data_IF_329283559070
#
_entry.id   IF_329283559070
#
_cell.length_a   1.000
_cell.length_b   1.000
_cell.length_c   1.000
_cell.angle_alpha   90.00
_cell.angle_beta   90.00
_cell.angle_gamma   90.00
#
_symmetry.space_group_name_H-M   'P 1'
#
loop_
_entity.id
_entity.type
_entity.pdbx_description
1 polymer ?
#
# COMPACT_ATOMS: atom_id res chain seq x y z
N UNK A 1 8.79 -12.10 -16.75
CA UNK A 1 9.36 -11.66 -15.56
C UNK A 1 10.36 -11.04 -15.35
N UNK A 2 11.13 -10.44 -15.36
CA UNK A 2 12.44 -9.48 -14.65
C UNK A 2 12.81 -10.55 -13.49
N UNK A 3 13.81 -10.83 -13.42
CA UNK A 3 14.76 -11.38 -12.20
C UNK A 3 15.39 -10.61 -11.75
N UNK A 4 14.76 -10.98 -10.18
CA UNK A 4 15.53 -9.63 -9.00
C UNK A 4 16.68 -10.24 -8.35
N UNK A 5 17.51 -9.38 -7.73
CA UNK A 5 18.59 -9.37 -7.05
C UNK A 5 17.46 -9.54 -5.67
N UNK A 6 18.06 -10.82 -4.93
CA UNK A 6 17.58 -11.74 -3.89
C UNK A 6 17.65 -10.30 -2.83
N UNK A 7 18.53 -9.51 -2.77
CA UNK A 7 18.79 -8.37 -1.70
C UNK A 7 18.22 -6.88 -1.85
N UNK A 8 17.46 -7.22 -3.02
CA UNK A 8 16.41 -5.55 -3.85
C UNK A 8 16.09 -4.90 -2.92
N UNK A 9 15.14 -5.75 -1.84
CA UNK A 9 14.14 -5.29 -1.14
C UNK A 9 12.78 -5.29 -1.55
N UNK A 10 12.86 -6.23 -2.81
CA UNK A 10 11.24 -5.80 -3.29
C UNK A 10 10.51 -7.36 -2.55
N UNK A 11 10.88 -8.10 -1.83
CA UNK A 11 10.11 -8.44 -0.86
C UNK A 11 9.78 -7.84 0.47
N UNK A 12 9.92 -6.52 0.77
CA UNK A 12 9.65 -5.75 1.91
C UNK A 12 8.58 -5.26 1.54
N UNK A 13 7.37 -4.64 2.74
CA UNK A 13 6.51 -4.14 2.67
C UNK A 13 5.70 -2.84 1.43
N UNK A 14 7.02 -2.38 0.11
CA UNK A 14 6.46 -1.56 -0.17
C UNK A 14 6.78 -2.14 -1.63
N UNK A 15 6.29 -3.07 -2.11
CA UNK A 15 6.53 -3.59 -3.28
C UNK A 15 5.48 -3.88 -4.43
N UNK A 16 4.40 -2.43 -4.54
CA UNK A 16 2.96 -2.34 -4.99
C UNK A 16 3.31 -2.22 -6.59
N UNK A 17 4.09 -1.29 -6.62
CA UNK A 17 5.00 -1.78 -8.41
C UNK A 17 5.12 -2.97 -9.15
N UNK A 18 5.76 -3.60 -8.72
CA UNK A 18 6.16 -4.51 -8.92
C UNK A 18 4.44 -5.12 -9.28
N UNK A 19 4.18 -6.01 -8.48
CA UNK A 19 2.51 -6.56 -8.40
C UNK A 19 1.88 -6.10 -8.83
N UNK A 20 1.56 -4.88 -9.73
CA UNK A 20 1.10 -4.14 -10.31
C UNK A 20 1.90 -4.11 -11.79
N UNK A 21 3.07 -4.00 -12.11
CA UNK A 21 3.88 -4.24 -13.28
C UNK A 21 3.42 -5.77 -13.75
N UNK A 22 3.91 -6.94 -12.74
CA UNK A 22 3.77 -7.99 -12.94
C UNK A 22 2.29 -8.27 -13.82
N UNK A 23 1.19 -7.78 -13.10
CA UNK A 23 -0.17 -8.22 -13.57
C UNK A 23 -0.33 -7.77 -14.94
N UNK A 24 0.02 -6.95 -15.37
CA UNK A 24 0.56 -5.93 -16.70
C UNK A 24 0.62 -6.94 -17.76
N UNK A 25 2.16 -7.61 -16.99
CA UNK A 25 2.99 -8.32 -18.17
C UNK A 25 2.48 -10.16 -18.28
N UNK A 26 1.66 -10.44 -17.36
CA UNK A 26 0.81 -11.59 -17.38
C UNK A 26 0.27 -11.77 -18.52
N UNK A 27 0.63 -13.11 -19.81
CA UNK A 27 -0.18 -12.98 -20.56
C UNK A 27 -0.94 -14.60 -21.03
N UNK A 28 -1.00 -14.96 -19.73
CA UNK A 28 -1.93 -15.81 -19.17
C UNK A 28 -3.22 -15.83 -19.48
N UNK A 29 -4.12 -16.97 -19.93
CA UNK A 29 -5.72 -16.87 -19.42
C UNK A 29 -6.24 -17.08 -18.48
N UNK A 30 -6.71 -15.37 -18.62
CA UNK A 30 -7.43 -15.02 -16.89
C UNK A 30 -8.10 -13.75 -17.43
N UNK A 31 -8.52 -13.77 -18.88
CA UNK A 31 -9.58 -13.06 -18.99
C UNK A 31 -10.77 -12.45 -18.08
N UNK A 32 -11.47 -13.54 -17.33
CA UNK A 32 -12.72 -12.57 -16.99
C UNK A 32 -12.34 -12.40 -15.21
N UNK A 33 -11.32 -12.94 -14.92
CA UNK A 33 -10.66 -12.28 -13.46
C UNK A 33 -9.94 -10.91 -13.17
N UNK A 34 -9.38 -10.67 -14.31
CA UNK A 34 -8.27 -9.40 -14.97
C UNK A 34 -9.52 -7.84 -14.87
N UNK A 35 -8.46 -6.73 -13.54
CA UNK A 35 -9.07 -5.69 -13.65
C UNK A 35 -8.81 -4.76 -14.82
N UNK A 36 -7.30 -5.08 -15.21
CA UNK A 36 -6.70 -4.32 -16.20
C UNK A 36 -5.83 -5.54 -17.10
N UNK A 37 -5.96 -4.46 -18.25
CA UNK A 37 -4.94 -5.40 -19.47
C UNK A 37 -4.06 -4.15 -20.29
N UNK A 38 -2.90 -5.10 -20.80
CA UNK A 38 -1.87 -4.16 -21.09
C UNK A 38 -2.44 -4.14 -22.94
N UNK A 39 -2.57 -2.89 -23.33
CA UNK A 39 -2.93 -2.57 -24.48
C UNK A 39 -1.20 -2.57 -25.49
N UNK A 40 -0.99 -2.71 -26.46
CA UNK A 40 0.01 -1.92 -27.82
C UNK A 40 -0.11 -0.86 -27.92
N UNK A 41 -1.34 -0.52 -28.41
CA UNK A 41 -2.03 0.89 -28.97
C UNK A 41 -1.64 1.86 -28.26
N UNK A 42 -1.50 2.75 -27.84
CA UNK A 42 -1.33 3.90 -26.63
C UNK A 42 -2.80 4.59 -26.79
N UNK A 43 -2.99 4.60 -27.87
CA UNK A 43 -4.54 5.48 -28.91
C UNK A 43 -5.82 4.65 -28.12
N UNK A 44 -5.91 3.73 -28.08
CA UNK A 44 -7.29 2.64 -26.85
C UNK A 44 -6.63 2.66 -25.31
N UNK A 45 -5.71 3.24 -24.91
CA UNK A 45 -5.35 2.82 -23.20
C UNK A 45 -5.87 3.79 -22.82
N UNK A 46 -6.74 3.27 -21.66
CA UNK A 46 -8.04 4.19 -20.91
C UNK A 46 -6.50 5.08 -19.75
N UNK A 47 -5.79 4.64 -19.56
CA UNK A 47 -4.59 5.27 -18.61
C UNK A 47 -3.30 4.92 -18.91
N UNK A 48 -2.02 4.97 -18.41
CA UNK A 48 -0.80 4.66 -18.19
C UNK A 48 -0.26 4.42 -17.25
N UNK A 49 0.18 2.88 -17.11
CA UNK A 49 0.72 2.55 -16.16
C UNK A 49 2.09 2.99 -16.13
N UNK A 50 2.83 3.75 -15.22
CA UNK A 50 4.20 3.92 -14.90
C UNK A 50 5.06 3.30 -14.28
N UNK A 51 5.52 2.32 -14.80
CA UNK A 51 6.41 1.20 -14.26
C UNK A 51 7.37 2.16 -13.95
N UNK A 52 8.02 3.11 -12.85
CA UNK A 52 9.17 3.87 -11.91
C UNK A 52 8.72 2.92 -10.79
N UNK A 53 9.74 1.88 -10.35
CA UNK A 53 9.76 1.69 -8.56
C UNK A 53 10.36 2.42 -8.05
N UNK A 54 9.75 3.14 -7.38
CA UNK A 54 9.69 5.21 -6.74
C UNK A 54 10.25 4.57 -5.50
N UNK A 55 9.32 3.73 -5.04
CA UNK A 55 9.94 3.07 -3.41
C UNK A 55 10.96 2.01 -3.72
N UNK A 56 11.68 1.54 -4.22
CA UNK A 56 12.47 1.01 -4.22
C UNK A 56 13.50 1.68 -5.02
N UNK A 57 13.69 2.98 -5.27
CA UNK A 57 14.89 3.93 -5.82
C UNK A 57 15.17 4.98 -4.27
N UNK A 58 13.99 4.81 -3.74
CA UNK A 58 14.47 5.17 -2.17
C UNK A 58 15.01 4.29 -1.58
N UNK A 59 14.71 3.01 -1.68
CA UNK A 59 15.28 2.19 -0.23
C UNK A 59 16.40 1.91 -0.73
N UNK A 60 17.21 1.83 -1.94
CA UNK A 60 18.40 2.06 -2.42
C UNK A 60 18.83 3.24 -2.45
N UNK A 61 18.98 4.06 -2.65
CA UNK A 61 19.74 5.46 -2.98
C UNK A 61 18.87 6.93 -1.80
N UNK A 62 18.00 6.42 -1.14
CA UNK A 62 17.30 7.79 -0.69
C UNK A 62 17.20 7.18 0.88
N UNK A 63 17.54 5.99 1.44
CA UNK A 63 17.17 5.74 2.95
C UNK A 63 17.82 6.10 3.88
N UNK A 64 19.06 6.68 3.72
CA UNK A 64 20.02 7.22 4.49
C UNK A 64 19.56 8.58 5.12
N UNK A 65 18.88 9.72 3.90
CA UNK A 65 18.25 10.44 3.89
C UNK A 65 19.36 11.59 3.90
N UNK A 66 20.72 11.52 3.74
CA UNK A 66 21.62 12.24 3.89
C UNK A 66 22.08 12.79 2.12
N UNK A 67 22.24 14.49 1.92
CA UNK A 67 22.13 14.87 1.06
C UNK A 67 22.99 14.25 -0.16
N UNK A 68 24.38 13.59 0.21
CA UNK A 68 25.19 13.68 -1.05
C UNK A 68 24.75 11.98 -1.52
N UNK A 69 24.18 11.02 -0.59
CA UNK A 69 23.94 9.79 -0.83
C UNK A 69 22.45 9.98 -1.80
N UNK A 70 21.66 10.78 -1.53
CA UNK A 70 20.32 10.59 -1.76
C UNK A 70 20.69 11.41 -3.90
N UNK A 71 21.73 11.77 -4.70
CA UNK A 71 21.64 12.32 -5.68
C UNK A 71 21.23 11.66 -6.41
N UNK A 72 21.89 10.47 -6.47
CA UNK A 72 21.13 8.55 -7.52
C UNK A 72 19.43 8.80 -7.56
N UNK A 73 18.81 8.65 -6.21
CA UNK A 73 17.21 8.83 -6.52
C UNK A 73 16.63 10.36 -6.39
N UNK A 74 17.37 11.37 -6.49
CA UNK A 74 17.01 12.43 -6.81
C UNK A 74 17.23 12.59 -8.57
N UNK A 75 18.04 11.93 -9.17
CA UNK A 75 18.52 12.18 -10.80
C UNK A 75 17.51 11.05 -10.97
N UNK A 76 17.25 10.18 -10.81
CA UNK A 76 16.43 9.01 -11.29
C UNK A 76 14.74 9.90 -11.56
N UNK A 77 14.32 10.46 -10.13
CA UNK A 77 13.09 10.81 -10.46
C UNK A 77 12.99 12.56 -11.33
N UNK A 78 14.08 12.97 -11.54
CA UNK A 78 14.36 13.86 -12.34
C UNK A 78 13.82 13.11 -14.35
N UNK A 79 14.85 12.38 -14.40
CA UNK A 79 14.91 11.82 -15.52
C UNK A 79 13.62 10.93 -16.14
N UNK A 80 12.40 10.41 -15.16
CA UNK A 80 11.40 10.25 -15.23
C UNK A 80 10.57 11.05 -15.71
N UNK A 81 10.57 12.28 -14.86
CA UNK A 81 9.89 13.51 -15.10
C UNK A 81 10.07 14.27 -16.64
N UNK A 82 11.40 13.94 -17.19
CA UNK A 82 11.54 14.18 -18.17
C UNK A 82 11.01 12.94 -19.56
N UNK A 83 11.34 12.39 -19.23
CA UNK A 83 10.72 11.42 -19.97
C UNK A 83 9.18 11.44 -20.48
N UNK A 84 8.56 11.70 -18.93
CA UNK A 84 7.15 11.90 -19.35
C UNK A 84 6.42 12.90 -20.15
N UNK A 85 6.75 14.08 -19.25
CA UNK A 85 6.89 15.22 -20.24
C UNK A 85 7.09 15.23 -21.91
N UNK A 86 7.56 13.92 -22.09
CA UNK A 86 8.21 14.63 -23.93
C UNK A 86 7.60 13.93 -24.38
N UNK A 87 6.37 13.09 -24.14
CA UNK A 87 5.40 11.92 -24.01
C UNK A 87 4.41 13.00 -24.23
N UNK A 88 3.96 12.45 -25.96
CA UNK A 88 2.78 13.26 -26.27
C UNK A 88 1.55 12.32 -25.45
N UNK A 89 1.38 11.46 -24.95
CA UNK A 89 0.27 10.89 -23.91
C UNK A 89 0.38 11.39 -22.77
N UNK A 90 1.48 12.38 -21.96
CA UNK A 90 1.55 12.52 -20.81
C UNK A 90 1.17 14.65 -21.38
N UNK A 91 1.34 14.67 -22.36
CA UNK A 91 0.92 16.24 -22.76
C UNK A 91 -0.65 16.42 -23.29
N UNK A 92 -1.30 15.14 -23.55
CA UNK A 92 -2.10 15.47 -23.59
C UNK A 92 -3.75 15.24 -22.65
N UNK A 93 -2.76 14.99 -21.45
CA UNK A 93 -3.89 14.88 -20.51
C UNK A 93 -3.22 15.69 -19.08
N UNK A 94 -2.15 16.17 -19.09
CA UNK A 94 -1.06 16.41 -17.95
C UNK A 94 -0.68 15.94 -17.08
N UNK A 95 -0.62 14.52 -17.16
CA UNK A 95 -0.48 13.41 -16.04
C UNK A 95 -1.76 12.89 -15.88
N UNK A 96 -2.71 13.68 -15.92
CA UNK A 96 -4.27 13.25 -15.17
C UNK A 96 -4.58 11.65 -15.31
N UNK A 97 -4.35 10.43 -16.58
CA UNK A 97 -4.64 9.47 -16.92
C UNK A 97 -3.17 8.23 -16.36
N UNK A 98 -2.21 9.32 -15.74
CA UNK A 98 -1.31 8.15 -15.70
C UNK A 98 -1.18 7.62 -14.44
N UNK A 99 -0.57 6.62 -13.56
CA UNK A 99 -0.55 5.06 -12.53
C UNK A 99 0.48 5.20 -12.48
N UNK A 100 0.67 5.92 -11.49
CA UNK A 100 2.40 6.30 -10.66
C UNK A 100 1.68 5.63 -9.13
N UNK A 101 2.62 4.43 -9.02
CA UNK A 101 2.62 3.64 -7.55
C UNK A 101 3.62 4.56 -6.48
N UNK A 102 3.61 5.00 -5.80
CA UNK A 102 4.06 6.23 -4.55
C UNK A 102 4.10 5.24 -3.38
N UNK A 103 3.78 4.28 -3.20
CA UNK A 103 3.85 3.20 -2.16
C UNK A 103 4.24 4.00 -0.72
N UNK A 104 5.98 3.43 -0.67
CA UNK A 104 7.07 4.03 0.17
C UNK A 104 6.80 5.87 0.68
N UNK A 105 6.06 5.95 1.22
CA UNK A 105 6.00 8.15 2.03
C UNK A 105 7.17 8.79 1.78
N UNK A 106 8.15 8.41 1.49
CA UNK A 106 9.08 9.19 1.15
C UNK A 106 9.69 8.87 -0.49
N UNK A 107 8.94 8.13 -0.54
CA UNK A 107 8.93 7.88 -2.74
C UNK A 107 8.47 9.21 -3.01
N UNK A 108 9.37 9.79 -4.25
CA UNK A 108 9.71 11.42 -5.04
C UNK A 108 9.35 11.78 -4.09
N UNK A 109 10.27 12.20 -2.79
CA UNK A 109 10.30 13.23 -1.81
C UNK A 109 10.49 14.41 -2.74
N UNK A 110 11.38 14.71 -3.48
CA UNK A 110 12.37 15.40 -4.41
C UNK A 110 11.10 16.74 -4.65
N UNK A 111 10.22 16.11 -6.05
CA UNK A 111 9.00 15.84 -6.86
C UNK A 111 8.03 15.58 -7.30
N UNK A 112 7.59 15.01 -5.99
CA UNK A 112 6.56 14.65 -6.04
C UNK A 112 5.09 15.86 -6.17
N UNK A 113 5.37 16.70 -6.06
CA UNK A 113 4.33 18.05 -6.45
C UNK A 113 4.30 17.58 -8.11
N UNK A 114 5.13 17.70 -8.70
CA UNK A 114 5.22 17.30 -10.67
C UNK A 114 4.14 16.57 -10.71
N UNK A 115 3.75 15.60 -10.01
CA UNK A 115 3.07 14.48 -10.54
C UNK A 115 1.68 14.66 -9.70
N UNK A 116 1.46 15.13 -8.93
CA UNK A 116 0.15 15.59 -8.43
C UNK A 116 -0.97 15.63 -9.10
N UNK A 117 -1.01 15.54 -10.75
CA UNK A 117 -1.92 15.08 -11.21
C UNK A 117 -2.85 14.13 -11.57
N UNK A 118 -1.32 13.68 -11.47
CA UNK A 118 -1.84 11.43 -11.85
C UNK A 118 -2.54 10.92 -10.67
N UNK A 119 -3.03 10.01 -11.20
CA UNK A 119 -3.89 9.02 -9.96
C UNK A 119 -2.68 8.19 -9.12
N UNK A 120 -1.91 8.42 -8.06
CA UNK A 120 -1.15 8.12 -7.32
C UNK A 120 -1.61 7.05 -6.62
N UNK A 121 -0.78 5.86 -6.38
CA UNK A 121 -1.09 4.68 -5.39
C UNK A 121 0.15 4.70 -4.20
N UNK A 122 -0.13 5.02 -3.22
CA UNK A 122 -0.06 5.58 -1.62
C UNK A 122 -0.26 4.68 -0.73
N UNK A 123 0.69 4.33 0.64
CA UNK A 123 0.42 3.47 1.74
C UNK A 123 -0.83 3.67 2.47
N UNK A 124 -0.49 4.81 2.46
CA UNK A 124 -1.77 5.84 3.08
C UNK A 124 -1.94 7.44 2.92
N UNK A 125 -2.61 8.13 3.83
CA UNK A 125 -2.66 9.58 3.16
C UNK A 125 -2.12 10.38 4.53
N UNK A 126 -1.37 10.04 5.62
CA UNK A 126 -0.55 10.48 6.68
C UNK A 126 0.67 11.25 6.26
N UNK A 127 1.24 10.75 5.40
CA UNK A 127 2.19 11.71 4.78
C UNK A 127 2.66 12.94 3.52
N UNK A 128 1.22 12.94 3.55
CA UNK A 128 0.76 13.55 2.34
C UNK A 128 -0.31 14.94 2.24
N UNK A 129 0.12 15.73 2.47
CA UNK A 129 -1.35 17.55 2.41
C UNK A 129 -1.94 16.90 1.42
N UNK A 130 -3.18 17.33 2.14
CA UNK A 130 -4.53 16.67 1.40
C UNK A 130 -4.73 17.31 -0.18
N UNK A 131 -3.87 18.27 -0.21
CA UNK A 131 -3.97 18.86 -2.00
C UNK A 131 -3.42 17.93 -2.99
N UNK A 132 -1.65 17.36 -2.21
CA UNK A 132 -1.75 16.65 -2.96
C UNK A 132 -1.95 14.69 -2.95
N UNK A 133 -2.78 13.92 -1.91
CA UNK A 133 -2.78 13.17 -2.19
C UNK A 133 -4.54 12.81 -1.24
N UNK A 134 -5.38 12.51 -2.04
CA UNK A 134 -6.85 12.58 -1.44
C UNK A 134 -7.76 11.06 -1.90
N UNK A 135 -8.18 10.69 -1.01
CA UNK A 135 -9.17 9.79 -1.60
C UNK A 135 -9.95 9.59 -3.00
N UNK A 136 -10.37 10.80 -3.34
CA UNK A 136 -11.19 11.34 -4.61
C UNK A 136 -10.07 10.82 -5.74
N UNK A 137 -8.73 11.31 -5.98
CA UNK A 137 -8.10 10.92 -6.89
C UNK A 137 -7.35 9.77 -6.76
N UNK A 138 -6.68 9.72 -5.53
CA UNK A 138 -5.66 8.30 -5.38
C UNK A 138 -6.08 7.16 -4.55
N UNK A 139 -5.56 6.14 -4.96
CA UNK A 139 -5.46 4.93 -4.66
C UNK A 139 -4.68 4.42 -3.18
N UNK A 140 -5.56 4.07 -2.18
CA UNK A 140 -4.17 2.98 -1.02
C UNK A 140 -4.35 2.07 -1.11
N UNK A 141 -3.15 1.22 -1.41
CA UNK A 141 -2.40 -0.19 -1.39
C UNK A 141 -1.65 -0.10 -0.16
N UNK A 142 -2.43 -1.71 0.23
CA UNK A 142 -1.99 -2.14 1.36
C UNK A 142 -0.95 -2.68 2.02
N UNK A 143 -0.07 -3.09 2.37
CA UNK A 143 1.13 -2.94 2.43
C UNK A 143 1.12 -5.00 2.18
N UNK A 144 2.36 -5.23 1.28
CA UNK A 144 2.76 -6.62 1.12
C UNK A 144 3.10 -7.18 2.30
N UNK A 145 2.52 -8.44 2.77
CA UNK A 145 3.30 -9.29 4.02
C UNK A 145 4.23 -9.45 3.77
N UNK A 146 4.87 -9.16 4.98
CA UNK A 146 6.51 -8.92 5.25
C UNK A 146 7.12 -11.09 5.82
N UNK A 147 6.21 -11.84 5.93
CA UNK A 147 6.28 -13.26 5.92
C UNK A 147 4.74 -14.27 5.82
N UNK A 148 5.00 -14.87 5.28
CA UNK A 148 4.09 -15.79 4.54
C UNK A 148 2.60 -15.73 5.52
N UNK A 149 1.27 -16.01 4.06
CA UNK A 149 0.04 -15.61 4.63
C UNK A 149 -0.15 -17.42 5.23
N UNK A 150 -0.98 -17.11 6.67
CA UNK A 150 -1.46 -18.70 6.92
C UNK A 150 -3.06 -19.17 5.94
N UNK A 151 -2.02 -20.16 4.90
CA UNK A 151 -3.57 -20.72 4.52
C UNK A 151 -4.28 -21.76 4.77
N UNK A 152 -3.65 -22.63 5.61
CA UNK A 152 -4.47 -23.94 6.56
C UNK A 152 -4.91 -23.14 7.84
N UNK A 153 -6.00 -22.16 7.95
CA UNK A 153 -6.96 -22.16 8.54
C UNK A 153 -8.08 -22.58 8.30
N UNK A 154 -8.41 -23.90 8.78
CA UNK A 154 -9.76 -24.73 8.18
C UNK A 154 -9.57 -26.10 9.55
N UNK A 155 -9.34 -25.34 10.98
CA UNK A 155 -9.71 -26.41 12.04
C UNK A 155 -11.25 -26.31 12.34
N UNK A 156 -11.97 -26.96 12.79
CA UNK A 156 -13.07 -27.78 13.02
C UNK A 156 -13.58 -27.16 14.16
N UNK A 157 -12.68 -26.85 15.03
CA UNK A 157 -12.71 -26.19 16.66
C UNK A 157 -11.51 -24.76 16.74
N UNK A 158 -11.80 -23.94 15.53
CA UNK A 158 -10.45 -22.77 15.40
C UNK A 158 -10.37 -22.39 16.54
N UNK A 159 -11.24 -22.08 18.30
CA UNK A 159 -11.46 -21.04 19.53
C UNK A 159 -10.19 -21.87 20.41
N UNK A 160 -10.76 -22.90 20.31
CA UNK A 160 -10.42 -24.10 21.07
C UNK A 160 -8.39 -24.52 20.97
N UNK A 161 -8.29 -24.91 19.37
CA UNK A 161 -7.34 -24.90 18.63
C UNK A 161 -6.13 -23.58 19.00
N UNK A 162 -6.38 -22.48 19.65
CA UNK A 162 -5.45 -21.60 19.95
C UNK A 162 -5.71 -21.06 21.18
N UNK A 163 -4.42 -21.44 22.14
CA UNK A 163 -4.64 -21.41 23.45
C UNK A 163 -4.05 -20.23 23.86
N UNK A 164 -3.29 -19.36 22.67
CA UNK A 164 -2.64 -18.15 22.81
C UNK A 164 -3.81 -16.29 22.82
N UNK A 165 -3.41 -16.12 23.83
CA UNK A 165 -4.73 -14.77 24.30
C UNK A 165 -4.18 -13.62 23.42
N UNK A 166 -2.63 -13.44 23.25
CA UNK A 166 -2.03 -12.13 22.61
C UNK A 166 -0.88 -12.39 22.34
N UNK A 167 -0.56 -12.54 21.01
CA UNK A 167 0.77 -12.15 20.64
C UNK A 167 1.55 -10.69 19.73
N UNK A 168 2.69 -11.17 20.96
CA UNK A 168 3.31 -9.57 20.31
C UNK A 168 4.73 -10.21 19.72
N UNK A 169 4.99 -10.15 18.30
CA UNK A 169 7.02 -9.95 18.09
C UNK A 169 7.10 -8.63 17.38
N UNK A 170 7.80 -8.33 17.89
CA UNK A 170 8.30 -6.75 16.71
C UNK A 170 9.27 -6.01 17.61
N UNK A 171 10.08 -4.77 16.86
CA UNK A 171 10.30 -4.11 17.75
C UNK A 171 9.60 -3.00 19.15
N UNK A 172 10.00 -3.28 20.12
CA UNK A 172 9.31 -2.65 21.73
C UNK A 172 10.27 -0.93 21.32
N UNK A 173 10.83 -0.76 21.00
CA UNK A 173 11.78 0.16 20.54
C UNK A 173 11.43 0.92 19.75
N UNK A 174 10.98 2.08 18.65
CA UNK A 174 10.82 2.55 17.70
C UNK A 174 10.20 3.92 18.26
N UNK A 175 10.43 4.61 17.28
CA UNK A 175 10.26 6.60 16.98
C UNK A 175 10.15 6.47 18.87
N UNK A 176 9.30 7.29 19.15
CA UNK A 176 9.01 8.25 20.69
C UNK A 176 8.72 7.03 21.90
N UNK A 177 10.43 6.15 21.64
CA UNK A 177 10.72 5.06 22.26
C UNK A 177 9.57 4.16 22.43
N UNK A 178 8.71 3.88 22.27
CA UNK A 178 7.58 2.81 22.06
C UNK A 178 7.15 2.78 23.48
N UNK A 179 7.11 4.03 24.30
CA UNK A 179 6.32 4.16 25.40
C UNK A 179 5.27 3.41 25.62
N UNK A 180 4.30 3.18 25.21
CA UNK A 180 2.86 2.22 25.15
C UNK A 180 3.68 0.77 24.74
N UNK A 181 3.99 0.23 24.15
CA UNK A 181 4.88 -0.97 24.29
C UNK A 181 5.40 -1.54 25.31
N UNK A 182 6.42 -0.15 25.64
CA UNK A 182 7.23 -0.68 26.88
C UNK A 182 6.20 -0.84 27.92
N UNK A 183 5.68 -0.25 28.53
CA UNK A 183 4.41 -0.43 29.13
C UNK A 183 3.72 -1.64 29.36
N UNK A 184 3.36 -2.28 27.93
CA UNK A 184 2.47 -2.93 27.99
C UNK A 184 3.22 -4.47 28.10
N UNK A 185 4.49 -4.63 27.89
CA UNK A 185 5.44 -5.69 27.69
C UNK A 185 5.06 -5.91 29.80
N UNK A 186 5.33 -4.60 30.43
CA UNK A 186 5.93 -4.88 31.58
C UNK A 186 4.33 -5.71 32.15
N UNK A 187 2.97 -4.46 31.92
CA UNK A 187 1.81 -5.02 32.62
C UNK A 187 1.42 -6.40 32.04
N UNK A 188 1.85 -6.72 30.98
CA UNK A 188 1.40 -8.00 30.32
C UNK A 188 2.59 -9.44 30.65
N UNK A 189 3.49 -9.03 31.11
CA UNK A 189 4.29 -10.13 32.29
C UNK A 189 3.74 -11.15 33.36
N UNK A 190 4.25 -11.83 32.93
CA UNK A 190 3.79 -13.37 33.51
C UNK A 190 2.24 -14.03 33.84
N UNK A 191 1.59 -13.38 32.28
CA UNK A 191 0.46 -14.21 31.55
C UNK A 191 1.11 -15.70 30.68
N UNK A 192 0.67 -16.30 30.96
CA UNK A 192 1.44 -17.70 30.33
C UNK A 192 1.11 -17.64 29.06
N UNK A 193 -0.35 -17.14 28.87
CA UNK A 193 -1.25 -17.33 27.36
C UNK A 193 -0.66 -16.26 26.82
N UNK A 194 0.18 -15.19 26.91
CA UNK A 194 0.50 -13.89 26.20
C UNK A 194 1.95 -14.35 25.87
N UNK A 195 2.13 -14.28 24.08
CA UNK A 195 3.61 -14.10 24.22
C UNK A 195 3.82 -12.72 23.83
N UNK A 196 5.38 -12.17 24.54
CA UNK A 196 5.76 -10.77 24.11
C UNK A 196 6.71 -10.76 24.06
N UNK A 197 7.58 -10.93 22.62
CA UNK A 197 8.74 -10.98 22.16
C UNK A 197 9.59 -9.53 21.63
N UNK A 198 10.31 -8.94 21.88
CA UNK A 198 11.18 -8.47 21.21
C UNK A 198 12.29 -8.79 19.99
N UNK A 199 11.26 -8.42 18.88
CA UNK A 199 12.27 -9.67 17.51
C UNK A 199 11.78 -8.82 16.35
N UNK A 200 12.46 -10.04 15.04
CA UNK A 200 11.61 -9.37 13.69
C UNK A 200 10.24 -9.57 13.65
N UNK A 201 9.77 -9.69 12.54
CA UNK A 201 8.37 -10.34 12.10
C UNK A 201 8.98 -11.39 11.60
N UNK A 202 8.49 -12.77 12.32
CA UNK A 202 8.62 -13.98 12.09
C UNK A 202 7.16 -14.81 11.27
N UNK A 203 7.29 -15.62 10.70
CA UNK A 203 5.83 -16.49 10.70
C UNK A 203 5.53 -17.10 12.11
N UNK A 204 5.69 -16.86 13.02
CA UNK A 204 5.20 -17.22 14.27
C UNK A 204 3.69 -16.42 14.81
N UNK A 205 2.97 -16.89 14.30
CA UNK A 205 1.32 -16.46 14.78
C UNK A 205 0.79 -14.67 14.66
N UNK A 206 0.64 -14.17 13.36
CA UNK A 206 -0.16 -13.08 13.15
C UNK A 206 -1.96 -13.68 12.53
N UNK A 207 -2.89 -13.91 14.16
CA UNK A 207 -4.02 -14.14 13.56
C UNK A 207 -4.98 -13.22 14.06
N UNK A 208 -5.49 -12.66 13.48
CA UNK A 208 -6.76 -11.79 13.34
C UNK A 208 -6.99 -11.19 13.92
N UNK A 209 -8.10 -10.07 13.84
CA UNK A 209 -9.30 -9.20 14.15
C UNK A 209 -8.67 -8.04 15.15
N UNK A 210 -8.56 -6.92 14.81
CA UNK A 210 -8.73 -5.71 15.98
C UNK A 210 -9.77 -5.21 16.87
N UNK A 211 -9.68 -5.29 18.25
CA UNK A 211 -10.20 -4.90 19.46
C UNK A 211 -9.59 -3.58 19.97
N UNK A 212 -9.79 -2.43 19.64
CA UNK A 212 -9.49 -1.29 19.79
C UNK A 212 -9.47 -0.92 21.37
N UNK A 213 -8.14 -0.30 21.94
CA UNK A 213 -8.30 -0.02 23.07
C UNK A 213 -7.99 1.18 23.61
N UNK A 214 -8.44 2.30 24.32
CA UNK A 214 -7.76 3.69 24.14
C UNK A 214 -6.24 3.16 24.82
N UNK A 215 -5.23 3.93 24.84
CA UNK A 215 -3.98 3.48 25.92
C UNK A 215 -4.28 3.98 27.35
N UNK A 216 -5.59 4.41 27.37
CA UNK A 216 -5.85 4.71 29.14
C UNK A 216 -6.34 3.08 29.42
N UNK A 217 -7.20 2.08 29.01
CA UNK A 217 -7.63 1.20 28.99
C UNK A 217 -6.85 0.16 28.78
N UNK A 218 -5.69 0.20 27.99
CA UNK A 218 -5.17 -0.71 27.61
C UNK A 218 -3.33 -0.43 28.48
N UNK A 219 -3.73 0.52 28.84
CA UNK A 219 -2.72 0.16 30.56
C UNK A 219 -3.01 0.23 31.73
N UNK A 220 -4.57 -0.14 31.96
CA UNK A 220 -4.63 -0.72 33.14
C UNK A 220 -4.50 -2.01 33.50
N UNK A 221 -4.17 -2.53 34.49
CA UNK A 221 -3.40 -3.94 34.69
C UNK A 221 -4.72 -5.02 34.56
N UNK A 222 -4.49 -6.02 33.82
CA UNK A 222 -5.61 -6.79 33.64
C UNK A 222 -6.74 -6.65 32.85
N UNK A 223 -7.12 -5.04 32.51
CA UNK A 223 -8.12 -4.90 31.65
C UNK A 223 -8.31 -5.45 30.90
N UNK A 224 -7.48 -5.41 29.56
CA UNK A 224 -7.10 -6.16 28.43
C UNK A 224 -7.31 -7.51 28.38
N UNK A 225 -6.68 -8.09 29.34
CA UNK A 225 -6.76 -9.50 29.38
C UNK A 225 -8.35 -10.27 29.68
N UNK A 226 -8.72 -9.43 30.48
CA UNK A 226 -9.93 -9.31 31.44
C UNK A 226 -11.27 -9.35 30.09
N UNK A 227 -11.17 -8.41 29.74
CA UNK A 227 -12.05 -7.97 28.57
C UNK A 227 -11.87 -9.21 27.15
N UNK A 228 -10.43 -9.51 26.89
CA UNK A 228 -10.45 -10.59 25.75
C UNK A 228 -10.64 -11.90 26.41
N UNK A 229 -10.75 -12.43 27.52
CA UNK A 229 -11.11 -13.75 27.91
C UNK A 229 -12.95 -13.68 28.07
N UNK A 230 -13.04 -12.28 28.22
CA UNK A 230 -14.74 -12.34 28.64
C UNK A 230 -15.33 -12.62 26.78
N UNK A 231 -14.58 -12.46 25.87
CA UNK A 231 -15.43 -12.49 24.45
C UNK A 231 -15.78 -14.15 24.37
N UNK A 232 -17.50 -14.11 24.22
CA UNK A 232 -17.59 -15.67 23.90
C UNK A 232 -17.17 -15.95 22.64
N UNK A 233 -17.04 -17.55 22.69
CA UNK A 233 -16.72 -18.42 21.76
C UNK A 233 -17.37 -18.09 20.86
N UNK A 234 -18.71 -18.27 20.86
CA UNK A 234 -19.15 -17.42 19.26
C UNK A 234 -19.05 -16.47 18.48
N UNK A 235 -18.84 -15.49 19.51
CA UNK A 235 -18.34 -13.97 19.04
C UNK A 235 -17.33 -14.03 18.72
N UNK A 236 -15.77 -14.74 19.11
CA UNK A 236 -14.87 -14.76 18.68
C UNK A 236 -14.41 -15.35 17.33
N UNK A 237 -15.62 -16.97 17.01
CA UNK A 237 -15.95 -17.56 15.52
C UNK A 237 -16.37 -16.40 14.79
N UNK A 238 -16.99 -15.62 15.26
CA UNK A 238 -17.89 -14.91 14.14
C UNK A 238 -16.73 -14.17 13.63
N UNK A 239 -16.11 -13.38 14.74
CA UNK A 239 -14.70 -12.44 13.57
C UNK A 239 -13.68 -13.16 12.94
N UNK A 240 -13.45 -14.44 13.55
CA UNK A 240 -12.30 -14.84 12.76
C UNK A 240 -12.59 -15.64 11.10
N UNK A 241 -14.07 -15.87 10.96
CA UNK A 241 -14.56 -16.27 10.05
C UNK A 241 -14.92 -15.01 9.18
N UNK A 242 -14.88 -13.68 9.59
CA UNK A 242 -15.39 -12.55 8.86
C UNK A 242 -13.83 -12.04 8.37
N UNK A 243 -12.69 -12.13 9.29
CA UNK A 243 -11.45 -12.21 8.94
C UNK A 243 -11.32 -13.24 7.69
N UNK A 244 -11.26 -14.53 7.65
CA UNK A 244 -10.79 -15.41 6.77
C UNK A 244 -11.47 -15.26 5.68
N UNK A 245 -12.71 -14.13 5.84
CA UNK A 245 -13.22 -13.89 4.34
C UNK A 245 -13.04 -12.97 3.34
N UNK A 246 -12.06 -11.98 4.53
CA UNK A 246 -11.30 -11.02 3.58
C UNK A 246 -9.80 -10.81 3.77
N UNK A 247 -9.22 -11.62 4.23
CA UNK A 247 -7.86 -11.97 4.08
C UNK A 247 -6.93 -11.69 3.06
N UNK A 248 -7.68 -12.85 1.76
CA UNK A 248 -7.86 -12.96 0.20
C UNK A 248 -7.30 -11.74 -0.48
N UNK A 249 -8.25 -10.15 0.13
CA UNK A 249 -7.82 -9.16 -0.14
C UNK A 249 -6.41 -8.17 -0.20
N UNK A 250 -5.90 -8.51 0.73
CA UNK A 250 -4.48 -8.60 0.96
C UNK A 250 -3.23 -9.19 0.40
N UNK A 251 -3.66 -10.19 -0.81
CA UNK A 251 -2.45 -10.92 -0.85
C UNK A 251 -2.52 -10.77 -2.37
N UNK A 252 -0.50 -9.96 -1.99
CA UNK A 252 -0.36 -10.01 -3.19
C UNK A 252 0.57 -10.99 -4.25
N UNK A 253 -0.28 -11.47 -5.19
CA UNK A 253 0.45 -12.68 -6.22
C UNK A 253 0.18 -12.45 -7.79
N UNK A 254 1.21 -13.23 -8.15
CA UNK A 254 1.37 -13.70 -9.89
C UNK A 254 0.94 -15.01 -10.26
N UNK A 255 -0.08 -15.43 -10.86
CA UNK A 255 -0.75 -14.43 -11.66
C UNK A 255 -1.78 -13.81 -10.57
N UNK A 256 -2.21 -12.43 -11.03
CA UNK A 256 -3.41 -12.52 -9.87
C UNK A 256 -5.13 -13.12 -10.30
N UNK A 257 -5.51 -13.19 -8.71
CA UNK A 257 -6.99 -13.83 -8.91
C UNK A 257 -7.89 -12.89 -8.18
N UNK A 258 -9.18 -12.73 -8.59
CA UNK A 258 -10.14 -12.22 -8.03
C UNK A 258 -10.21 -11.84 -6.90
N UNK A 259 -10.28 -10.63 -6.86
CA UNK A 259 -10.56 -10.00 -5.71
C UNK A 259 -9.51 -9.75 -4.67
N UNK A 260 -8.16 -10.23 -5.42
CA UNK A 260 -6.73 -9.94 -4.54
C UNK A 260 -6.70 -8.73 -4.38
N UNK A 261 -5.34 -8.21 -4.22
CA UNK A 261 -4.74 -7.04 -3.46
C UNK A 261 -4.47 -5.90 -4.95
N UNK A 262 -4.01 -6.92 -6.00
CA UNK A 262 -3.61 -6.44 -7.33
C UNK A 262 -4.90 -5.94 -8.06
N UNK A 263 -6.08 -6.95 -8.16
CA UNK A 263 -7.22 -6.66 -9.06
C UNK A 263 -8.07 -5.67 -8.48
N UNK A 264 -8.00 -5.67 -6.99
CA UNK A 264 -8.99 -4.65 -6.29
C UNK A 264 -8.29 -3.06 -6.52
N UNK A 265 -6.68 -3.01 -6.88
CA UNK A 265 -6.16 -1.57 -6.75
C UNK A 265 -6.45 -1.41 -8.40
N UNK A 266 -6.58 -2.06 -9.37
CA UNK A 266 -6.92 -1.34 -10.60
C UNK A 266 -8.05 -1.56 -10.38
N UNK A 267 -9.26 -1.94 -9.81
CA UNK A 267 -10.71 -1.71 -9.88
C UNK A 267 -10.80 -0.46 -9.03
N UNK A 268 -9.99 0.30 -8.48
CA UNK A 268 -9.83 1.21 -7.86
C UNK A 268 -9.76 2.42 -8.59
N UNK A 269 -8.33 2.09 -9.30
CA UNK A 269 -7.87 2.78 -10.64
C UNK A 269 -9.12 3.16 -11.82
N UNK A 270 -9.47 2.11 -12.07
CA UNK A 270 -10.38 2.08 -12.98
C UNK A 270 -11.71 3.19 -12.77
N UNK A 271 -12.48 3.05 -11.23
CA UNK A 271 -12.99 3.72 -10.61
C UNK A 271 -12.90 5.68 -10.55
N UNK A 272 -11.23 5.45 -11.05
CA UNK A 272 -10.91 7.14 -10.69
C UNK A 272 -10.75 7.77 -12.14
N UNK A 273 -10.61 7.14 -13.39
CA UNK A 273 -10.83 7.71 -14.62
C UNK A 273 -11.55 8.39 -14.99
N UNK A 274 -12.60 8.30 -14.69
CA UNK A 274 -13.83 8.82 -14.94
C UNK A 274 -13.75 10.49 -14.22
N UNK A 275 -13.18 10.40 -13.16
CA UNK A 275 -12.81 12.08 -12.70
C UNK A 275 -11.62 12.64 -13.77
N UNK A 276 -10.64 12.25 -13.40
CA UNK A 276 -9.30 12.37 -14.57
C UNK A 276 -9.92 12.73 -15.86
N UNK A 277 -10.83 11.90 -16.99
CA UNK A 277 -11.05 12.34 -17.86
C UNK A 277 -11.91 13.39 -17.77
N UNK A 278 -13.21 13.95 -16.89
CA UNK A 278 -13.63 15.05 -16.63
C UNK A 278 -12.52 16.64 -15.99
N UNK A 279 -11.54 16.29 -15.34
CA UNK A 279 -11.13 17.05 -14.87
C UNK A 279 -10.16 17.72 -16.18
N UNK A 280 -9.72 16.82 -17.62
CA UNK A 280 -8.91 17.27 -18.61
C UNK A 280 -9.92 17.70 -19.47
N UNK A 281 -10.94 17.41 -19.41
CA UNK A 281 -12.13 18.31 -20.17
C UNK A 281 -12.31 19.50 -20.22
N UNK A 282 -12.56 19.85 -18.51
CA UNK A 282 -12.41 20.74 -17.24
C UNK A 282 -11.43 21.89 -18.12
N UNK A 283 -10.37 21.16 -17.97
CA UNK A 283 -8.90 21.90 -18.53
C UNK A 283 -8.89 22.53 -20.07
N UNK A 284 -9.45 21.50 -20.98
CA UNK A 284 -9.71 22.28 -22.22
C UNK A 284 -10.51 23.14 -22.57
N UNK A 285 -11.60 22.74 -21.74
CA UNK A 285 -12.79 24.41 -21.88
C UNK A 285 -12.74 25.82 -21.05
N UNK A 286 -11.53 25.56 -20.19
CA UNK A 286 -11.52 26.64 -19.76
C UNK A 286 -9.97 27.65 -20.12
N UNK A 287 -9.62 26.82 -21.17
CA UNK A 287 -8.74 27.94 -22.26
C UNK A 287 -9.59 29.11 -22.93
N UNK A 288 -9.77 30.06 -21.94
CA UNK A 288 -10.15 31.21 -22.16
C UNK A 288 -9.28 31.61 -23.73
N UNK A 289 -9.00 31.93 -24.65
CA UNK A 289 -8.20 32.76 -25.41
C UNK A 289 -7.93 33.88 -24.79
N UNK A 290 -7.00 34.41 -24.55
CA UNK A 290 -6.43 35.40 -23.74
C UNK A 290 -6.69 36.90 -24.37
N UNK A 291 -7.88 37.48 -24.71
CA UNK A 291 -8.78 38.56 -25.51
C UNK A 291 -7.43 40.04 -25.60
N UNK A 292 -6.72 39.82 -23.97
CA UNK A 292 -5.86 40.91 -24.12
C UNK A 292 -4.50 40.84 -24.50
N UNK A 293 -4.21 39.75 -25.29
CA UNK A 293 -2.89 39.48 -26.56
C UNK A 293 -2.63 39.75 -27.48
N UNK A 294 -3.97 39.79 -28.09
CA UNK A 294 -4.08 40.29 -29.53
C UNK A 294 -4.12 42.19 -29.73
N UNK A 295 -3.50 42.79 -28.46
CA UNK A 295 -3.34 43.72 -29.03
C UNK A 295 -2.00 44.30 -28.08
N UNK A 296 -1.01 43.70 -29.20
CA UNK A 296 0.94 44.54 -28.49
C UNK A 296 1.35 44.03 -30.06
#
# INVERSE_FOLDING_TARGET
MPPWPRNSGLKKQHSVEYWMMASLLYDGDGGETREAIRVSDPVIADAFFVPFFSSQSFNTHGHNMTDPDTMIDRQLQIDILKFLRQSEYWQRSGGRDHVIPMHHPNAFRFLREELNASILVVADFGRYPKNLSNLRKDVVAPYVHVVDSFKDDDSSDPFESRPMLLFFQGRTIRKDEGIVRAKLAKILAGYDDVHYEQSYATQGSIKAFSIFFSVKEALEPGYMVEQLRNIPKERWVKMWRRLKSVSHHYEFQNPPKKEDAVNMLWRQVKHKLPGAKLAVHRDRRLKIPDWWGQRR
#
